data_IF_662745898270
#
_entry.id   IF_662745898270
#
_cell.length_a   1.000
_cell.length_b   1.000
_cell.length_c   1.000
_cell.angle_alpha   90.00
_cell.angle_beta   90.00
_cell.angle_gamma   90.00
#
_symmetry.space_group_name_H-M   'P 1'
#
loop_
_entity.id
_entity.type
_entity.pdbx_description
1 polymer ?
#
# COMPACT_ATOMS: atom_id res chain seq x y z
N UNK A 1 -11.41 38.65 19.31
CA UNK A 1 -11.08 38.11 20.49
C UNK A 1 -11.88 36.63 20.96
N UNK A 2 -11.55 35.80 19.93
CA UNK A 2 -11.62 34.54 20.05
C UNK A 2 -11.27 33.17 20.83
N UNK A 3 -11.49 32.82 22.25
CA UNK A 3 -10.43 31.76 22.26
C UNK A 3 -10.95 30.42 22.18
N UNK A 4 -10.55 29.80 21.22
CA UNK A 4 -10.66 28.24 20.69
C UNK A 4 -10.19 27.52 21.92
N UNK A 5 -10.82 26.43 22.18
CA UNK A 5 -10.62 25.54 22.85
C UNK A 5 -9.78 24.33 22.39
N UNK A 6 -8.83 23.72 24.06
CA UNK A 6 -7.58 22.56 23.04
C UNK A 6 -8.00 21.97 22.81
N UNK A 7 -8.27 21.36 21.34
CA UNK A 7 -9.01 20.74 20.94
C UNK A 7 -9.46 20.38 19.11
N UNK A 8 -8.56 22.05 18.65
CA UNK A 8 -8.73 22.43 17.31
C UNK A 8 -7.50 21.64 16.37
N UNK A 9 -8.04 20.22 15.93
CA UNK A 9 -6.64 20.28 14.93
C UNK A 9 -6.64 21.41 13.55
N UNK A 10 -5.89 22.75 13.65
CA UNK A 10 -5.50 23.64 12.93
C UNK A 10 -5.51 22.79 11.43
N UNK A 11 -6.45 23.14 10.50
CA UNK A 11 -6.16 22.85 9.11
C UNK A 11 -4.91 23.15 8.76
N UNK A 12 -3.94 22.77 8.54
CA UNK A 12 -2.70 23.20 8.19
C UNK A 12 -3.19 23.23 6.14
N UNK A 13 -2.86 24.14 5.78
CA UNK A 13 -2.72 24.81 4.44
C UNK A 13 -1.53 23.95 3.83
N UNK A 14 -1.93 23.00 3.08
CA UNK A 14 -0.80 21.96 2.08
C UNK A 14 0.09 22.77 1.53
N UNK A 15 -0.03 23.84 1.31
CA UNK A 15 0.36 24.80 0.37
C UNK A 15 2.01 25.50 1.60
N UNK A 16 1.23 25.44 2.53
CA UNK A 16 1.99 26.10 3.66
C UNK A 16 3.37 24.65 4.38
N UNK A 17 2.19 23.30 4.63
CA UNK A 17 3.18 22.43 4.88
C UNK A 17 4.45 21.91 4.17
N UNK A 18 4.73 22.12 2.64
CA UNK A 18 5.35 21.88 1.59
C UNK A 18 6.36 22.73 1.65
N UNK A 19 5.63 24.23 1.74
CA UNK A 19 6.42 25.53 2.30
C UNK A 19 7.92 24.95 3.44
N UNK A 20 7.49 24.68 4.10
CA UNK A 20 7.72 23.89 5.06
C UNK A 20 9.07 22.92 5.05
N UNK A 21 8.28 21.94 4.96
CA UNK A 21 8.97 20.70 4.31
C UNK A 21 10.79 20.94 3.14
N UNK A 22 10.29 21.62 2.36
CA UNK A 22 10.98 22.16 1.30
C UNK A 22 12.40 23.40 2.40
N UNK A 23 11.99 24.13 3.26
CA UNK A 23 12.68 24.68 4.27
C UNK A 23 13.72 23.66 5.31
N UNK A 24 13.03 22.65 5.44
CA UNK A 24 13.67 21.73 6.08
C UNK A 24 14.61 21.16 5.83
N UNK A 25 14.50 20.31 4.76
CA UNK A 25 14.96 19.74 3.51
C UNK A 25 16.81 20.27 2.66
N UNK A 26 16.24 21.64 2.82
CA UNK A 26 16.90 22.65 2.56
C UNK A 26 16.62 22.45 0.56
N UNK A 27 15.74 22.20 -0.12
CA UNK A 27 15.82 22.20 -1.56
C UNK A 27 14.73 23.47 -2.32
N UNK A 28 15.15 23.64 -3.18
CA UNK A 28 14.30 24.85 -4.00
C UNK A 28 13.57 24.16 -5.17
N UNK A 29 12.52 24.15 -4.75
CA UNK A 29 11.05 23.82 -5.87
C UNK A 29 10.38 22.50 -5.18
N UNK A 30 9.26 21.93 -6.23
CA UNK A 30 8.50 21.18 -5.56
C UNK A 30 9.28 19.63 -6.81
N UNK A 31 9.97 20.08 -7.29
CA UNK A 31 10.45 18.18 -8.30
C UNK A 31 11.55 17.83 -7.65
N UNK A 32 12.53 18.68 -6.67
CA UNK A 32 13.61 18.05 -6.13
C UNK A 32 12.67 17.50 -4.35
N UNK A 33 12.02 18.68 -4.26
CA UNK A 33 11.38 18.29 -2.74
C UNK A 33 10.24 16.56 -3.03
N UNK A 34 9.80 16.48 -3.85
CA UNK A 34 8.82 15.01 -4.18
C UNK A 34 9.88 14.00 -3.98
N UNK A 35 11.12 14.02 -4.57
CA UNK A 35 11.95 12.70 -4.24
C UNK A 35 12.69 12.53 -3.39
N UNK A 36 13.21 13.43 -2.68
CA UNK A 36 13.28 13.77 -1.36
C UNK A 36 12.47 13.31 -0.29
N UNK A 37 10.96 13.50 -0.51
CA UNK A 37 10.27 13.15 0.19
C UNK A 37 9.86 11.50 -0.04
N UNK A 38 10.03 11.35 -0.98
CA UNK A 38 9.81 10.16 -1.56
C UNK A 38 10.72 9.15 -1.42
N UNK A 39 12.49 9.23 -1.19
CA UNK A 39 13.39 9.04 -0.29
C UNK A 39 13.61 8.76 1.17
N UNK A 40 12.42 9.28 1.95
CA UNK A 40 12.61 9.58 2.95
C UNK A 40 11.64 8.91 3.86
N UNK A 41 10.05 8.13 2.94
CA UNK A 41 9.27 8.11 3.51
C UNK A 41 9.68 6.93 4.24
N UNK A 42 9.28 6.22 5.30
CA UNK A 42 9.82 4.97 6.50
C UNK A 42 8.26 4.06 5.73
N UNK A 43 7.50 4.46 4.82
CA UNK A 43 7.01 3.58 4.75
C UNK A 43 6.95 3.39 3.30
N UNK A 44 7.93 3.75 2.32
CA UNK A 44 7.93 3.22 1.35
C UNK A 44 8.33 1.53 0.79
N UNK A 45 8.96 1.11 1.39
CA UNK A 45 9.28 -0.31 1.62
C UNK A 45 8.01 -1.40 1.42
N UNK A 46 7.05 -0.52 1.63
CA UNK A 46 5.37 -1.27 1.49
C UNK A 46 4.99 -1.00 0.55
N UNK A 47 5.39 -0.23 -0.63
CA UNK A 47 4.72 -0.46 -2.06
C UNK A 47 4.83 -1.51 -2.72
N UNK A 48 5.93 -2.17 -2.29
CA UNK A 48 6.50 -3.59 -2.87
C UNK A 48 6.00 -4.73 -2.90
N UNK A 49 5.09 -4.55 -1.44
CA UNK A 49 4.13 -5.59 -1.55
C UNK A 49 2.86 -5.88 -2.05
N UNK A 50 2.79 -4.57 -2.66
CA UNK A 50 1.55 -4.62 -3.52
C UNK A 50 1.93 -4.94 -5.36
N UNK A 51 1.13 -5.48 -6.04
CA UNK A 51 0.89 -5.48 -7.22
C UNK A 51 0.38 -4.88 -8.14
N UNK A 52 1.59 -3.56 -8.75
CA UNK A 52 1.15 -2.68 -9.80
C UNK A 52 0.75 -3.03 -10.73
N UNK A 53 -0.83 -2.73 -11.84
CA UNK A 53 -0.69 -2.79 -13.17
C UNK A 53 0.33 -1.94 -14.08
N UNK A 54 0.53 -2.26 -14.68
CA UNK A 54 1.32 -1.53 -16.00
C UNK A 54 0.32 -1.35 -16.99
N UNK A 55 1.18 -0.27 -17.93
CA UNK A 55 0.55 -0.10 -18.78
C UNK A 55 0.66 -1.01 -19.98
N UNK A 56 0.03 -1.46 -20.89
CA UNK A 56 0.86 -2.37 -22.16
C UNK A 56 1.11 -1.39 -23.58
N UNK A 57 1.87 -1.19 -23.83
CA UNK A 57 2.02 0.10 -24.73
C UNK A 57 2.03 -0.08 -26.36
N UNK A 58 2.15 -1.72 -26.57
CA UNK A 58 1.92 -2.01 -27.88
C UNK A 58 2.14 -3.71 -28.05
N UNK A 59 2.04 -3.90 -29.04
CA UNK A 59 1.40 -5.20 -29.48
C UNK A 59 2.62 -5.86 -29.54
N UNK A 60 4.05 -5.76 -29.07
CA UNK A 60 5.24 -6.31 -29.15
C UNK A 60 5.48 -6.94 -27.39
N UNK A 61 4.57 -6.65 -26.43
CA UNK A 61 4.61 -7.23 -25.29
C UNK A 61 5.66 -6.36 -24.04
N UNK A 62 6.15 -4.82 -24.54
CA UNK A 62 6.68 -4.97 -23.73
C UNK A 62 6.39 -3.68 -22.30
N UNK A 63 6.50 -4.23 -21.40
CA UNK A 63 6.18 -3.92 -20.16
C UNK A 63 6.48 -2.54 -19.59
N UNK A 64 5.42 -1.31 -19.87
CA UNK A 64 5.50 0.17 -19.30
C UNK A 64 6.36 0.60 -17.87
N UNK A 65 6.52 1.45 -17.17
CA UNK A 65 6.25 2.37 -15.76
C UNK A 65 4.52 1.57 -15.56
N UNK A 66 4.70 1.65 -14.42
CA UNK A 66 3.76 1.04 -13.14
C UNK A 66 2.61 2.08 -13.32
N UNK A 67 1.16 2.28 -13.36
CA UNK A 67 0.06 3.22 -13.62
C UNK A 67 0.33 3.85 -12.69
N UNK A 68 -0.34 5.04 -12.47
CA UNK A 68 -0.68 5.82 -11.23
C UNK A 68 -1.58 5.76 -10.81
N UNK A 69 -2.04 4.77 -9.63
CA UNK A 69 -3.27 4.15 -9.19
C UNK A 69 -3.90 4.97 -8.37
N UNK A 70 -4.85 6.36 -7.97
CA UNK A 70 -5.80 6.66 -7.39
C UNK A 70 -7.04 6.13 -7.02
N UNK A 71 -7.48 4.53 -7.53
CA UNK A 71 -8.91 4.11 -7.20
C UNK A 71 -8.48 3.39 -5.92
N UNK A 72 -7.56 3.70 -5.07
CA UNK A 72 -7.25 2.29 -3.77
C UNK A 72 -8.47 2.09 -2.76
N UNK A 73 -8.99 3.23 -2.65
CA UNK A 73 -10.33 3.40 -2.08
C UNK A 73 -12.21 3.42 -2.05
N UNK A 74 -11.93 2.62 -3.41
CA UNK A 74 -12.79 1.48 -4.13
C UNK A 74 -11.78 0.24 -4.42
N UNK A 75 -11.21 0.30 -4.84
CA UNK A 75 -10.39 -1.74 -5.00
C UNK A 75 -8.81 -1.29 -4.72
N UNK A 76 -8.65 -1.45 -3.94
CA UNK A 76 -7.22 -1.48 -3.32
C UNK A 76 -6.52 -3.04 -4.29
N UNK A 77 -5.09 -2.50 -4.44
CA UNK A 77 -4.34 -2.98 -5.40
C UNK A 77 -4.43 -4.09 -4.46
N UNK A 78 -3.52 -5.39 -5.32
CA UNK A 78 -3.37 -6.48 -4.51
C UNK A 78 -2.49 -6.95 -4.14
N UNK A 79 -2.14 -7.19 -2.67
CA UNK A 79 -0.96 -7.40 -1.98
C UNK A 79 -0.52 -8.37 -2.44
N UNK A 80 0.73 -8.79 -3.13
CA UNK A 80 1.16 -10.04 -3.25
C UNK A 80 1.52 -11.31 -2.54
N UNK A 81 1.26 -11.38 -1.07
CA UNK A 81 0.93 -12.53 -0.15
C UNK A 81 -0.07 -13.44 -0.50
N UNK A 82 -0.89 -12.06 -0.94
CA UNK A 82 -2.62 -12.81 -0.73
C UNK A 82 -2.75 -13.76 -2.19
N UNK A 83 -2.00 -13.86 -3.21
CA UNK A 83 -1.55 -14.91 -4.22
C UNK A 83 -0.99 -16.24 -3.60
N UNK A 84 -0.38 -16.23 -2.30
CA UNK A 84 0.20 -17.31 -1.78
C UNK A 84 -0.66 -18.13 -0.76
N UNK A 85 -0.89 -16.77 -0.02
CA UNK A 85 -2.52 -17.99 0.53
C UNK A 85 -3.17 -18.68 -0.32
N UNK A 86 -3.59 -17.63 -1.02
CA UNK A 86 -4.80 -18.37 -1.79
C UNK A 86 -4.22 -20.07 -2.17
N UNK A 87 -3.60 -19.90 -2.94
CA UNK A 87 -3.06 -21.25 -3.52
C UNK A 87 -2.44 -21.99 -2.53
N UNK A 88 -1.90 -21.59 -1.36
CA UNK A 88 -1.85 -22.55 -0.16
C UNK A 88 -3.46 -23.00 0.91
N UNK A 89 -4.43 -22.83 0.34
CA UNK A 89 -5.59 -23.02 0.59
C UNK A 89 -6.36 -24.02 -0.10
N UNK A 90 -6.26 -23.69 -1.40
CA UNK A 90 -6.17 -24.31 -2.95
C UNK A 90 -5.70 -25.70 -2.39
N UNK A 91 -4.40 -26.10 -2.25
CA UNK A 91 -3.64 -26.93 -2.10
C UNK A 91 -4.06 -27.61 -1.03
N UNK A 92 -4.05 -27.25 0.30
CA UNK A 92 -4.73 -27.95 1.38
C UNK A 92 -6.04 -28.28 0.90
N UNK A 93 -6.68 -28.22 0.29
CA UNK A 93 -8.24 -28.34 0.14
C UNK A 93 -8.20 -29.40 -0.87
N UNK A 94 -7.13 -29.16 -1.59
CA UNK A 94 -7.18 -30.97 -2.95
C UNK A 94 -6.13 -31.69 -2.52
N UNK A 95 -5.64 -31.48 -1.51
CA UNK A 95 -4.87 -32.44 -0.65
C UNK A 95 -5.45 -33.27 0.67
N UNK A 96 -6.42 -32.56 1.11
CA UNK A 96 -6.75 -33.04 2.25
C UNK A 96 -8.19 -32.98 2.20
N UNK A 97 -9.22 -32.28 1.47
CA UNK A 97 -10.39 -32.26 1.98
C UNK A 97 -11.20 -31.81 3.40
N UNK A 98 -11.74 -32.59 3.61
CA UNK A 98 -12.03 -32.52 5.11
C UNK A 98 -11.30 -32.45 6.01
N UNK A 99 -10.22 -33.37 6.05
CA UNK A 99 -9.13 -32.78 7.17
C UNK A 99 -8.32 -31.73 7.17
N UNK A 100 -8.42 -30.99 6.53
CA UNK A 100 -7.78 -29.39 6.37
C UNK A 100 -8.65 -28.70 7.20
N UNK A 101 -9.98 -29.26 7.42
CA UNK A 101 -10.84 -28.26 8.58
C UNK A 101 -9.89 -28.14 9.82
N UNK A 102 -9.18 -29.60 10.02
CA UNK A 102 -8.98 -29.54 11.78
C UNK A 102 -7.28 -29.53 11.53
N UNK A 103 -6.37 -29.39 10.53
CA UNK A 103 -5.13 -29.62 10.70
C UNK A 103 -4.51 -28.76 9.53
N UNK A 104 -3.07 -28.78 9.63
CA UNK A 104 -2.02 -28.16 9.34
C UNK A 104 -1.53 -26.36 9.83
N UNK A 105 -0.88 -25.76 9.27
CA UNK A 105 -0.41 -24.72 9.70
C UNK A 105 -1.39 -23.32 10.18
N UNK A 106 -2.33 -23.50 9.40
CA UNK A 106 -3.69 -22.62 9.37
C UNK A 106 -4.92 -23.60 9.65
N UNK A 107 -5.42 -24.16 10.55
CA UNK A 107 -6.82 -24.71 10.95
C UNK A 107 -8.03 -23.81 10.11
N UNK A 108 -8.96 -24.06 9.75
CA UNK A 108 -10.02 -23.26 8.90
C UNK A 108 -10.78 -22.62 9.89
N UNK A 109 -11.35 -23.85 11.13
CA UNK A 109 -11.93 -23.31 12.64
C UNK A 109 -10.85 -24.07 13.71
N UNK A 110 -10.87 -23.33 14.24
CA UNK A 110 -10.46 -23.80 15.75
C UNK A 110 -11.55 -24.72 16.74
N UNK A 111 -11.23 -25.97 16.92
CA UNK A 111 -12.13 -26.84 17.70
C UNK A 111 -11.29 -26.73 18.85
N UNK A 112 -12.53 -25.65 20.19
CA UNK A 112 -12.14 -25.95 21.38
C UNK A 112 -12.28 -27.38 21.99
N UNK A 113 -11.05 -27.67 22.19
CA UNK A 113 -10.83 -29.13 23.00
C UNK A 113 -11.43 -29.22 24.58
#
# INVERSE_FOLDING_TARGET
RIRPTDGCVEVVDVGIALDRLARHFNVDGYDELLKVLDENDPLKHLRDEFVFPQHIRDDAGQKSDDVIYFLGNSLGLMPRRSKEIVNRELDKWGSMAIEGHFSGDLPWMTMDR
#
